data_IF_571411248428
#
_entry.id   IF_571411248428
#
_cell.length_a   1.000
_cell.length_b   1.000
_cell.length_c   1.000
_cell.angle_alpha   90.00
_cell.angle_beta   90.00
_cell.angle_gamma   90.00
#
_symmetry.space_group_name_H-M   'P 1'
#
loop_
_entity.id
_entity.type
_entity.pdbx_description
1 polymer ?
#
# COMPACT_ATOMS: atom_id res chain seq x y z
N UNK A 1 -8.84 47.04 -14.32
CA UNK A 1 -9.09 45.91 -13.77
C UNK A 1 -8.71 45.77 -12.07
N UNK A 2 -9.40 46.27 -11.21
CA UNK A 2 -9.88 46.10 -9.85
C UNK A 2 -9.08 45.03 -9.34
N UNK A 3 -8.52 45.27 -7.72
CA UNK A 3 -8.04 44.70 -6.76
C UNK A 3 -8.99 43.73 -6.53
N UNK A 4 -10.34 43.76 -6.49
CA UNK A 4 -11.04 43.03 -5.46
C UNK A 4 -11.75 42.01 -6.86
N UNK A 5 -11.83 42.15 -8.24
CA UNK A 5 -11.57 40.79 -9.16
C UNK A 5 -10.44 39.66 -8.95
N UNK A 6 -9.29 40.28 -9.07
CA UNK A 6 -7.81 39.45 -8.54
C UNK A 6 -8.11 38.59 -7.20
N UNK A 7 -8.58 39.71 -6.08
CA UNK A 7 -8.59 38.62 -5.02
C UNK A 7 -9.62 37.66 -4.63
N UNK A 8 -10.68 37.89 -5.62
CA UNK A 8 -12.06 37.10 -5.67
C UNK A 8 -11.47 35.56 -6.31
N UNK A 9 -10.39 36.33 -7.88
CA UNK A 9 -10.51 34.95 -8.50
C UNK A 9 -9.40 33.81 -7.28
N UNK A 10 -8.20 34.62 -6.95
CA UNK A 10 -7.17 34.26 -5.86
C UNK A 10 -8.11 33.27 -4.96
N UNK A 11 -9.07 33.50 -4.00
CA UNK A 11 -9.95 32.74 -2.75
C UNK A 11 -10.73 31.57 -3.98
N UNK A 12 -11.26 32.12 -4.81
CA UNK A 12 -12.03 31.27 -6.16
C UNK A 12 -11.14 30.04 -6.27
N UNK A 13 -9.61 30.49 -6.99
CA UNK A 13 -8.89 29.45 -6.83
C UNK A 13 -8.28 28.20 -6.10
N UNK A 14 -8.29 28.82 -4.55
CA UNK A 14 -7.87 28.49 -3.09
C UNK A 14 -8.99 27.53 -3.02
N UNK A 15 -10.64 27.74 -3.14
CA UNK A 15 -11.59 26.85 -2.82
C UNK A 15 -11.68 25.69 -3.68
N UNK A 16 -11.24 26.08 -4.59
CA UNK A 16 -11.34 25.05 -5.83
C UNK A 16 -10.07 23.85 -5.83
N UNK A 17 -9.15 23.45 -4.54
CA UNK A 17 -7.91 22.62 -4.80
C UNK A 17 -8.30 21.50 -3.76
N UNK A 18 -9.43 21.99 -2.85
CA UNK A 18 -10.29 20.70 -2.17
C UNK A 18 -10.43 18.98 -3.39
N UNK A 19 -9.26 18.58 -3.78
CA UNK A 19 -9.45 17.35 -4.27
C UNK A 19 -10.45 16.46 -3.22
N UNK A 20 -11.71 17.04 -3.96
CA UNK A 20 -13.02 16.17 -3.09
C UNK A 20 -12.75 14.59 -3.35
N UNK A 21 -11.95 13.44 -2.14
CA UNK A 21 -12.03 12.15 -1.89
C UNK A 21 -13.05 11.67 -2.30
N UNK A 22 -13.59 10.96 -3.33
CA UNK A 22 -14.82 9.97 -3.35
C UNK A 22 -14.65 9.15 -2.20
N UNK A 23 -15.86 9.04 -1.38
CA UNK A 23 -15.72 8.02 -0.66
C UNK A 23 -15.81 6.47 -1.20
N UNK A 24 -14.82 4.99 -0.74
CA UNK A 24 -14.81 4.36 -1.31
C UNK A 24 -16.17 3.50 -1.12
N UNK A 25 -17.04 2.44 -2.37
CA UNK A 25 -17.94 2.00 -1.95
C UNK A 25 -17.57 0.72 -1.27
N UNK A 26 -18.56 0.43 -0.29
CA UNK A 26 -18.22 -0.89 0.33
C UNK A 26 -18.81 -2.29 -0.59
N UNK A 27 -17.80 -3.08 -1.38
CA UNK A 27 -18.19 -4.49 -2.08
C UNK A 27 -17.60 -5.63 -1.46
N UNK A 28 -18.54 -6.82 -1.31
CA UNK A 28 -18.28 -8.16 -0.75
C UNK A 28 -17.12 -9.02 -1.61
N UNK A 29 -16.52 -9.73 -0.83
CA UNK A 29 -15.12 -10.08 -1.23
C UNK A 29 -15.22 -11.99 -1.00
N UNK A 30 -15.37 -13.17 -1.75
CA UNK A 30 -14.31 -14.24 -1.70
C UNK A 30 -14.37 -14.33 -3.33
N UNK A 31 -13.66 -15.37 -3.47
CA UNK A 31 -12.43 -16.33 -3.11
C UNK A 31 -11.27 -16.39 -3.25
N UNK A 32 -10.31 -17.42 -2.65
CA UNK A 32 -9.02 -17.55 -1.86
C UNK A 32 -8.46 -17.52 -3.12
N UNK A 33 -6.63 -17.42 -3.07
CA UNK A 33 -5.96 -16.99 -3.89
C UNK A 33 -4.96 -18.58 -4.53
N UNK A 34 -5.03 -18.22 -5.62
CA UNK A 34 -4.64 -19.98 -5.85
C UNK A 34 -2.96 -19.53 -6.78
N UNK A 35 -2.18 -18.98 -6.30
CA UNK A 35 -0.77 -18.42 -6.60
C UNK A 35 0.33 -18.30 -5.45
N UNK A 36 1.20 -18.97 -6.35
CA UNK A 36 2.04 -19.11 -5.17
C UNK A 36 3.47 -18.14 -5.10
N UNK A 37 2.59 -16.83 -5.54
CA UNK A 37 3.55 -15.44 -5.44
C UNK A 37 3.65 -15.09 -4.38
N UNK A 38 3.75 -13.20 -4.46
CA UNK A 38 3.86 -12.15 -3.54
C UNK A 38 2.14 -11.95 -3.08
N UNK A 39 1.66 -12.31 -2.15
CA UNK A 39 0.60 -11.65 -2.01
C UNK A 39 0.47 -10.05 -1.10
N UNK A 40 -0.54 -9.32 -1.76
CA UNK A 40 -0.16 -7.88 -0.94
C UNK A 40 -1.86 -8.37 -0.28
N UNK A 41 -2.04 -8.18 0.92
CA UNK A 41 -3.07 -7.78 1.33
C UNK A 41 -3.38 -7.24 2.08
N UNK A 42 -4.47 -6.81 1.37
CA UNK A 42 -5.44 -4.85 1.61
C UNK A 42 -6.03 -4.97 3.11
N UNK A 43 -5.84 -4.18 4.04
CA UNK A 43 -6.73 -3.71 4.89
C UNK A 43 -7.20 -2.56 4.85
N UNK A 44 -8.47 -2.31 5.68
CA UNK A 44 -9.07 -0.76 5.59
C UNK A 44 -9.49 -0.51 6.50
N UNK A 45 -10.15 0.58 7.09
CA UNK A 45 -10.81 0.93 8.18
C UNK A 45 -12.18 0.05 8.25
N UNK A 46 -12.96 0.19 7.02
CA UNK A 46 -13.93 -0.15 6.80
C UNK A 46 -13.74 -2.10 6.81
N UNK A 47 -12.81 -2.68 6.54
CA UNK A 47 -12.17 -4.01 6.49
C UNK A 47 -11.09 -4.26 7.07
N UNK A 48 -11.07 -4.54 8.34
CA UNK A 48 -10.03 -4.05 9.48
C UNK A 48 -9.72 -6.07 9.74
N UNK A 49 -10.69 -6.85 9.33
CA UNK A 49 -9.90 -8.52 9.72
C UNK A 49 -9.92 -9.21 8.51
N UNK A 50 -10.71 -8.90 7.71
CA UNK A 50 -10.43 -10.13 5.88
C UNK A 50 -9.55 -9.30 5.28
N UNK A 51 -8.42 -9.67 4.83
CA UNK A 51 -8.02 -8.56 3.51
C UNK A 51 -8.62 -8.82 2.31
N UNK A 52 -8.37 -7.75 1.11
CA UNK A 52 -8.64 -8.04 -0.30
C UNK A 52 -7.01 -8.13 -0.77
N UNK A 53 -7.24 -9.15 -1.77
CA UNK A 53 -5.67 -9.44 -2.23
C UNK A 53 -5.98 -8.48 -3.67
N UNK A 54 -4.63 -7.40 -3.45
CA UNK A 54 -4.56 -7.07 -4.13
C UNK A 54 -3.88 -6.87 -4.84
N UNK A 55 -3.56 -6.91 -6.36
CA UNK A 55 -2.83 -6.92 -7.75
C UNK A 55 -2.48 -6.06 -8.55
N UNK A 56 -1.69 -5.57 -9.17
CA UNK A 56 -1.65 -4.90 -10.59
C UNK A 56 -2.33 -4.92 -11.70
N UNK A 57 -3.57 -5.44 -11.40
CA UNK A 57 -4.15 -5.66 -12.67
C UNK A 57 -6.14 -5.07 -12.34
N UNK A 58 -6.97 -4.53 -13.75
CA UNK A 58 -7.81 -3.77 -13.06
C UNK A 58 -9.23 -4.49 -12.38
N UNK A 59 -8.54 -5.74 -13.05
CA UNK A 59 -10.18 -6.38 -12.19
C UNK A 59 -9.74 -6.17 -10.71
N UNK A 60 -8.77 -6.67 -9.93
CA UNK A 60 -8.31 -6.04 -8.65
C UNK A 60 -8.79 -4.81 -8.24
N UNK A 61 -7.97 -3.79 -8.71
CA UNK A 61 -8.31 -2.72 -8.34
C UNK A 61 -9.85 -2.30 -8.46
N UNK A 62 -10.69 -3.05 -9.30
CA UNK A 62 -12.69 -2.59 -9.17
C UNK A 62 -12.65 -3.61 -7.79
N UNK A 63 -12.13 -4.57 -7.63
CA UNK A 63 -12.74 -5.16 -6.43
C UNK A 63 -12.40 -4.91 -5.40
N UNK A 64 -11.03 -4.72 -5.07
CA UNK A 64 -10.49 -4.13 -4.10
C UNK A 64 -10.84 -2.60 -2.97
N UNK A 65 -11.64 -2.34 -2.29
CA UNK A 65 -12.30 -1.42 -2.06
C UNK A 65 -10.86 -0.77 -1.09
N UNK A 66 -10.24 0.58 -1.57
CA UNK A 66 -9.30 1.53 -1.05
C UNK A 66 -9.69 2.96 -1.32
N UNK A 67 -9.37 3.99 -0.12
CA UNK A 67 -9.49 5.08 -0.40
C UNK A 67 -8.31 6.14 -0.76
N UNK A 68 -7.61 5.92 -1.85
CA UNK A 68 -6.61 6.75 -3.15
C UNK A 68 -6.07 7.83 -2.03
N UNK A 69 -6.48 8.49 -1.39
CA UNK A 69 -6.31 9.78 -0.63
C UNK A 69 -5.96 9.50 0.87
N UNK A 70 -6.40 8.21 1.26
CA UNK A 70 -6.18 7.79 2.71
C UNK A 70 -4.24 7.26 2.54
N UNK A 71 -3.08 7.75 3.49
CA UNK A 71 -1.67 7.22 3.44
C UNK A 71 -2.05 5.77 3.16
N UNK A 72 -0.87 5.13 2.50
CA UNK A 72 -0.68 3.86 2.17
C UNK A 72 0.78 3.39 3.18
N UNK A 73 0.42 2.25 3.79
CA UNK A 73 1.43 1.61 4.79
C UNK A 73 1.52 0.07 4.35
N UNK A 74 2.64 0.03 4.03
CA UNK A 74 3.20 -1.15 3.39
C UNK A 74 3.96 -2.04 4.72
N UNK A 75 3.57 -3.02 4.99
CA UNK A 75 4.36 -3.95 6.27
C UNK A 75 4.93 -4.94 5.86
N UNK A 76 6.35 -5.24 5.94
CA UNK A 76 6.99 -6.17 5.14
C UNK A 76 7.64 -6.86 6.37
N UNK A 77 7.53 -8.08 6.27
CA UNK A 77 8.66 -9.11 7.66
C UNK A 77 9.75 -9.49 6.68
N UNK A 78 10.14 -9.94 7.68
CA UNK A 78 11.71 -10.59 7.48
C UNK A 78 11.88 -11.65 7.46
N UNK A 79 12.89 -12.21 6.93
CA UNK A 79 13.24 -13.89 7.02
C UNK A 79 12.84 -15.33 7.86
N UNK A 80 12.56 -16.15 7.70
CA UNK A 80 11.37 -16.93 7.78
C UNK A 80 9.97 -16.95 8.59
N UNK A 81 9.81 -15.51 8.41
CA UNK A 81 8.59 -15.04 9.17
C UNK A 81 7.37 -15.89 8.25
N UNK A 82 6.48 -16.53 8.79
CA UNK A 82 5.01 -16.58 8.13
C UNK A 82 3.70 -16.27 8.69
N UNK A 83 3.17 -15.29 7.91
CA UNK A 83 2.10 -14.61 8.57
C UNK A 83 0.89 -15.66 9.40
N UNK A 84 0.74 -15.47 10.70
CA UNK A 84 -0.09 -16.11 11.55
C UNK A 84 -0.88 -14.53 11.63
N UNK A 85 -2.17 -15.37 12.56
CA UNK A 85 -3.22 -14.36 13.24
C UNK A 85 -2.38 -13.37 14.58
N UNK A 86 -1.53 -14.01 15.53
CA UNK A 86 -0.99 -13.76 16.59
C UNK A 86 0.47 -13.46 15.89
N UNK A 87 0.46 -13.17 14.49
CA UNK A 87 1.90 -12.30 14.47
C UNK A 87 1.88 -10.71 14.61
N UNK A 88 3.34 -10.20 14.82
CA UNK A 88 2.99 -8.90 15.27
C UNK A 88 2.95 -8.09 14.24
N UNK A 89 3.21 -8.58 12.76
CA UNK A 89 2.71 -7.71 11.59
C UNK A 89 0.87 -7.14 11.88
N UNK A 90 0.05 -8.48 12.31
CA UNK A 90 -1.16 -7.88 12.11
C UNK A 90 -1.45 -7.19 13.54
N UNK A 91 -0.84 -7.58 14.94
CA UNK A 91 -1.05 -6.48 15.66
C UNK A 91 -0.79 -5.13 15.01
N UNK A 92 0.59 -4.90 14.25
CA UNK A 92 0.81 -3.39 13.93
C UNK A 92 -0.41 -3.01 12.76
N UNK A 93 -0.54 -3.95 12.07
CA UNK A 93 -1.54 -3.86 11.37
C UNK A 93 -3.27 -3.20 12.11
N UNK A 94 -3.50 -3.90 12.83
CA UNK A 94 -4.86 -3.84 14.00
C UNK A 94 -4.59 -2.11 14.72
N UNK A 95 -3.38 -1.68 15.10
CA UNK A 95 -2.93 -0.32 15.37
C UNK A 95 -3.27 0.65 14.58
N UNK A 96 -2.77 0.72 13.44
CA UNK A 96 -2.01 1.36 12.84
C UNK A 96 -4.01 2.01 12.11
N UNK A 97 -4.88 0.82 11.70
CA UNK A 97 -6.20 0.88 11.24
C UNK A 97 -7.02 1.30 12.51
N UNK A 98 -6.70 1.07 13.60
CA UNK A 98 -7.51 1.94 14.88
C UNK A 98 -6.85 3.18 15.41
N UNK A 99 -6.13 3.46 15.02
CA UNK A 99 -5.50 4.86 15.05
C UNK A 99 -6.00 6.18 14.12
N UNK A 100 -5.87 5.69 12.34
CA UNK A 100 -6.10 6.35 11.77
C UNK A 100 -6.70 5.83 10.73
N UNK A 101 -7.51 6.65 9.68
CA UNK A 101 -7.48 6.25 8.22
C UNK A 101 -6.48 5.98 7.50
N UNK A 102 -6.17 4.83 7.60
CA UNK A 102 -4.76 4.17 6.39
C UNK A 102 -5.39 2.87 5.44
N UNK A 103 -4.68 3.03 4.33
CA UNK A 103 -4.78 2.02 3.96
C UNK A 103 -3.38 0.79 3.93
N UNK A 104 -3.51 -0.19 4.83
CA UNK A 104 -2.46 -0.95 5.54
C UNK A 104 -2.41 -2.29 4.75
N UNK A 105 -1.49 -2.24 3.76
CA UNK A 105 -1.15 -3.57 3.04
C UNK A 105 0.03 -5.08 3.51
N UNK A 106 -0.22 -5.72 3.70
CA UNK A 106 0.43 -6.70 4.46
C UNK A 106 1.40 -7.11 3.13
N UNK A 107 2.70 -7.32 2.99
CA UNK A 107 3.35 -8.11 2.12
C UNK A 107 3.75 -9.15 2.13
N UNK A 108 2.79 -10.30 2.04
CA UNK A 108 3.13 -11.60 2.26
C UNK A 108 3.77 -12.62 0.89
N UNK A 109 5.76 -12.54 1.23
CA UNK A 109 6.23 -13.02 0.30
C UNK A 109 6.86 -14.00 1.09
N UNK A 110 6.00 -15.02 1.80
CA UNK A 110 6.45 -16.08 2.41
C UNK A 110 6.84 -17.32 1.74
N UNK A 111 6.96 -17.42 0.36
CA UNK A 111 7.57 -18.68 -0.47
C UNK A 111 9.01 -17.61 -0.79
N UNK A 112 9.71 -16.58 -0.47
CA UNK A 112 10.88 -15.95 -1.08
C UNK A 112 11.56 -15.75 -0.11
N UNK A 113 11.25 -15.98 1.58
CA UNK A 113 11.71 -15.56 2.64
C UNK A 113 12.30 -16.35 3.91
N UNK A 114 12.36 -17.82 3.17
CA UNK A 114 12.81 -19.07 4.06
C UNK A 114 14.20 -19.19 3.74
N UNK A 115 14.78 -20.24 4.17
CA UNK A 115 15.63 -20.69 4.15
C UNK A 115 15.97 -21.58 2.52
N UNK A 116 16.81 -21.19 1.58
CA UNK A 116 18.60 -20.44 2.21
C UNK A 116 18.29 -19.45 2.50
N UNK A 117 19.73 -18.74 3.75
CA UNK A 117 19.30 -17.40 3.95
C UNK A 117 20.15 -16.30 2.77
N UNK A 118 20.74 -16.87 2.13
CA UNK A 118 21.68 -16.59 0.70
C UNK A 118 20.69 -15.78 -0.22
N UNK A 119 19.73 -16.80 -0.46
CA UNK A 119 18.66 -16.97 -1.36
C UNK A 119 17.48 -16.27 -1.01
N UNK A 120 17.23 -15.89 0.10
CA UNK A 120 16.02 -15.07 0.73
C UNK A 120 16.95 -13.48 0.75
N UNK A 121 18.24 -13.30 1.61
CA UNK A 121 18.98 -11.91 0.67
C UNK A 121 18.77 -11.66 -1.29
N UNK A 122 19.27 -12.64 -1.86
CA UNK A 122 19.03 -12.14 -3.24
C UNK A 122 17.52 -11.80 -3.76
N UNK A 123 16.65 -12.50 -3.43
CA UNK A 123 14.83 -12.28 -3.61
C UNK A 123 14.74 -10.94 -2.56
N UNK A 124 14.93 -10.41 -1.56
CA UNK A 124 14.40 -9.13 -1.24
C UNK A 124 14.47 -7.70 -2.67
N UNK A 125 15.38 -8.18 -3.57
CA UNK A 125 15.42 -6.70 -5.09
C UNK A 125 14.93 -7.47 -5.79
N UNK A 126 14.62 -8.73 -6.10
CA UNK A 126 13.41 -9.37 -6.96
C UNK A 126 11.72 -8.50 -6.65
N UNK A 127 11.42 -9.03 -4.93
CA UNK A 127 10.56 -8.92 -4.42
C UNK A 127 10.18 -7.23 -4.25
N UNK A 128 10.74 -6.39 -4.25
CA UNK A 128 11.18 -5.36 -4.40
C UNK A 128 11.01 -4.30 -5.64
N UNK A 129 11.69 -5.00 -6.55
CA UNK A 129 10.83 -4.61 -7.35
C UNK A 129 9.47 -4.58 -8.37
N UNK A 130 9.15 -5.80 -7.75
CA UNK A 130 7.34 -6.49 -7.91
C UNK A 130 6.90 -5.38 -7.18
N UNK A 131 7.24 -4.95 -5.68
CA UNK A 131 6.34 -4.02 -5.27
C UNK A 131 6.65 -2.77 -5.56
N UNK A 132 7.32 -2.34 -5.75
CA UNK A 132 7.45 -1.37 -7.09
C UNK A 132 6.81 -0.56 -8.18
N UNK A 133 6.50 -2.00 -8.87
CA UNK A 133 5.76 -2.07 -9.97
C UNK A 133 4.31 -2.23 -9.67
N UNK A 134 3.80 -2.53 -8.59
CA UNK A 134 2.73 -2.49 -8.16
C UNK A 134 1.98 -1.02 -7.08
N UNK A 135 3.34 -0.01 -6.33
CA UNK A 135 2.64 0.77 -6.52
C UNK A 135 2.98 2.14 -7.43
N UNK A 136 3.72 2.00 -8.22
CA UNK A 136 3.34 2.68 -9.48
C UNK A 136 2.04 2.15 -10.15
N UNK A 137 1.76 1.13 -10.41
CA UNK A 137 0.48 0.31 -11.00
C UNK A 137 -0.60 1.44 -10.36
N UNK A 138 -0.60 1.61 -9.16
CA UNK A 138 -1.86 2.26 -7.91
C UNK A 138 -1.87 3.75 -8.10
N UNK A 139 -0.62 4.13 -8.86
CA UNK A 139 -0.48 5.88 -8.78
C UNK A 139 -0.92 6.22 -10.18
N UNK A 140 -0.47 4.87 -11.32
CA UNK A 140 -0.75 5.58 -12.33
C UNK A 140 -2.26 4.99 -13.06
N UNK A 141 -3.14 4.42 -12.39
CA UNK A 141 -4.40 3.73 -12.30
C UNK A 141 -5.62 4.30 -11.26
N UNK A 142 -4.81 4.52 -10.14
CA UNK A 142 -6.19 4.85 -8.86
C UNK A 142 -5.60 6.34 -8.39
N UNK A 143 -4.73 7.00 -8.17
CA UNK A 143 -4.41 8.41 -8.61
C UNK A 143 -3.84 8.75 -6.74
N UNK A 144 -2.94 7.41 -6.80
CA UNK A 144 -2.22 7.31 -5.10
C UNK A 144 -0.94 8.40 -5.07
N UNK A 145 -0.90 8.73 -4.52
CA UNK A 145 0.13 9.60 -4.19
C UNK A 145 1.27 9.09 -4.01
N UNK A 146 2.79 8.69 -4.48
CA UNK A 146 3.40 8.22 -3.85
C UNK A 146 4.26 8.81 -2.89
N UNK A 147 4.14 9.92 -2.43
CA UNK A 147 4.39 10.89 -1.31
C UNK A 147 3.50 10.49 0.09
N UNK A 148 2.39 9.73 -0.25
CA UNK A 148 1.53 9.40 1.23
C UNK A 148 1.76 7.63 1.29
N UNK A 149 2.67 6.96 0.07
CA UNK A 149 3.17 5.87 0.23
C UNK A 149 4.44 5.58 1.63
N UNK A 150 4.34 4.62 2.57
CA UNK A 150 5.36 4.61 3.61
C UNK A 150 5.42 2.97 3.29
N UNK A 151 6.79 2.50 3.35
CA UNK A 151 7.19 0.89 3.63
C UNK A 151 7.71 1.08 4.86
N UNK A 152 7.42 0.42 5.79
CA UNK A 152 7.91 -0.56 6.86
C UNK A 152 8.35 -1.84 6.62
N UNK A 153 9.35 -1.60 6.81
CA UNK A 153 10.55 -2.99 6.67
C UNK A 153 10.72 -3.70 8.05
N UNK A 154 10.98 -4.63 8.41
CA UNK A 154 12.37 -5.62 9.12
C UNK A 154 12.40 -6.11 9.49
N UNK A 155 14.46 -6.40 9.28
CA UNK A 155 15.07 -7.54 8.65
C UNK A 155 15.09 -7.20 7.49
N UNK A 156 15.56 -8.33 6.75
CA UNK A 156 15.19 -8.65 5.47
C UNK A 156 13.80 -7.61 4.84
N UNK A 157 13.12 -7.57 5.52
CA UNK A 157 12.12 -6.46 4.86
C UNK A 157 12.53 -5.18 4.51
N UNK A 158 13.30 -5.24 5.41
CA UNK A 158 13.67 -3.56 4.82
C UNK A 158 14.84 -3.59 3.83
N UNK A 159 15.51 -4.46 4.02
CA UNK A 159 16.19 -4.48 2.43
C UNK A 159 15.72 -4.22 1.30
N UNK A 160 14.29 -5.10 0.97
CA UNK A 160 12.95 -5.18 0.11
C UNK A 160 12.35 -3.67 0.14
N UNK A 161 12.03 -3.34 1.64
CA UNK A 161 11.60 -2.15 1.34
C UNK A 161 12.59 -0.81 0.71
N UNK A 162 13.48 -0.99 1.00
CA UNK A 162 14.74 -0.17 0.61
C UNK A 162 15.02 -0.13 -1.51
N UNK A 163 14.63 -1.38 -1.70
CA UNK A 163 15.13 -2.07 -2.73
C UNK A 163 13.69 -1.55 -3.92
N UNK A 164 12.13 -1.70 -2.85
CA UNK A 164 11.57 -1.02 -3.63
C UNK A 164 11.21 0.88 -3.87
N UNK A 165 12.06 1.40 -2.92
CA UNK A 165 12.56 2.55 -2.75
C UNK A 165 13.27 3.18 -3.70
N UNK A 166 14.33 2.68 -3.65
CA UNK A 166 15.08 3.02 -5.23
C UNK A 166 14.55 2.98 -6.60
N UNK A 167 13.51 1.62 -6.40
CA UNK A 167 12.76 1.18 -7.68
C UNK A 167 11.28 2.22 -7.72
N UNK A 168 11.60 3.04 -6.73
CA UNK A 168 10.08 4.55 -7.06
C UNK A 168 9.96 5.62 -6.30
N UNK A 169 10.87 6.16 -7.17
CA UNK A 169 10.67 8.03 -7.09
C UNK A 169 9.78 8.04 -6.03
N UNK A 170 9.89 9.42 -5.10
CA UNK A 170 9.02 10.20 -4.45
C UNK A 170 7.99 8.85 -3.72
N UNK A 171 8.69 8.45 -2.88
CA UNK A 171 7.96 7.84 -1.91
C UNK A 171 7.94 8.47 -0.79
N UNK A 172 7.17 8.36 0.44
CA UNK A 172 6.96 9.36 1.41
C UNK A 172 7.71 8.95 2.44
N UNK A 173 8.13 9.43 3.45
CA UNK A 173 9.77 9.27 4.32
C UNK A 173 8.47 8.74 5.82
#
# INVERSE_FOLDING_TARGET
MDFYFLLLVIILATLNILRQCPKADAVVCPPQNTNSSIQYLLYTPDHPQEPCYLEPNPEALERCPFNPCYPMKFLIYGYTVVLTPDNQFVLIKNQLLASFDFNVIIVNWTNYNQAPYAEAVMNTQLVGRQLANLIKYLEANKGVDPQNVHLIGHSLGAHLAGSAGQNTPNLGG
#
